data_IF_377958225318
#
_entry.id   IF_377958225318
#
_cell.length_a   1.000
_cell.length_b   1.000
_cell.length_c   1.000
_cell.angle_alpha   90.00
_cell.angle_beta   90.00
_cell.angle_gamma   90.00
#
_symmetry.space_group_name_H-M   'P 1'
#
loop_
_entity.id
_entity.type
_entity.pdbx_description
1 polymer ?
#
# COMPACT_ATOMS: atom_id res chain seq x y z
N UNK A 1 -10.70 36.03 23.62
CA UNK A 1 -9.14 36.21 24.22
C UNK A 1 -8.97 37.69 24.34
N UNK A 2 -8.88 38.60 25.11
CA UNK A 2 -8.60 39.75 25.14
C UNK A 2 -7.08 39.92 24.78
N UNK A 3 -6.94 40.68 23.30
CA UNK A 3 -5.81 40.72 22.51
C UNK A 3 -5.50 42.14 23.26
N UNK A 4 -4.37 41.80 24.20
CA UNK A 4 -3.63 42.70 24.62
C UNK A 4 -2.81 43.67 23.62
N UNK A 5 -3.11 44.45 23.29
CA UNK A 5 -2.65 45.78 23.07
C UNK A 5 -0.96 45.78 23.51
N UNK A 6 0.06 45.68 22.62
CA UNK A 6 1.58 44.93 23.25
C UNK A 6 2.10 46.61 23.33
N UNK A 7 1.43 47.43 22.33
CA UNK A 7 2.10 48.90 21.72
C UNK A 7 1.81 49.43 22.78
N UNK A 8 0.48 49.86 23.37
CA UNK A 8 -0.05 50.20 24.28
C UNK A 8 0.61 49.83 25.56
N UNK A 9 1.14 49.12 26.09
CA UNK A 9 1.59 48.32 27.21
C UNK A 9 3.02 48.62 27.33
N UNK A 10 3.74 49.18 26.19
CA UNK A 10 5.01 49.68 25.85
C UNK A 10 5.08 51.44 26.40
N UNK A 11 4.54 51.66 25.53
CA UNK A 11 4.04 53.19 26.11
C UNK A 11 3.56 53.43 27.57
N UNK A 12 3.13 52.39 27.75
CA UNK A 12 2.64 52.69 29.47
C UNK A 12 3.68 52.62 30.19
N UNK A 13 4.66 51.32 29.73
CA UNK A 13 6.03 51.40 30.54
C UNK A 13 6.92 52.60 30.90
N UNK A 14 7.54 52.68 29.39
CA UNK A 14 8.01 53.88 29.05
C UNK A 14 7.18 55.18 29.70
N UNK A 15 5.86 55.55 29.76
CA UNK A 15 5.63 56.68 30.31
C UNK A 15 5.93 56.84 32.13
N UNK A 16 5.66 55.48 32.78
CA UNK A 16 6.18 54.75 33.77
C UNK A 16 7.69 55.45 34.33
N UNK A 17 8.70 54.99 33.53
CA UNK A 17 9.93 54.80 33.68
C UNK A 17 10.43 56.39 33.65
N UNK A 18 9.74 57.36 32.73
CA UNK A 18 9.79 58.80 33.06
C UNK A 18 9.24 58.97 34.03
N UNK A 19 7.85 58.52 34.36
CA UNK A 19 7.39 59.55 35.74
C UNK A 19 8.58 58.75 37.43
N UNK A 20 8.84 58.00 37.21
CA UNK A 20 9.75 57.08 38.33
C UNK A 20 11.32 57.29 38.16
N UNK A 21 11.57 58.66 37.83
CA UNK A 21 13.12 58.70 37.91
C UNK A 21 13.88 59.15 39.44
N UNK A 22 13.03 59.50 40.29
CA UNK A 22 13.81 59.50 41.84
C UNK A 22 14.45 58.15 42.40
N UNK A 23 15.58 58.43 42.66
CA UNK A 23 16.24 57.19 43.70
C UNK A 23 15.52 56.80 44.64
N UNK A 24 14.77 57.18 45.40
CA UNK A 24 13.52 56.74 46.22
C UNK A 24 12.23 55.53 45.44
N UNK A 25 12.61 55.77 44.33
CA UNK A 25 11.22 54.48 43.81
C UNK A 25 11.90 53.49 42.74
N UNK A 26 13.22 53.28 43.20
CA UNK A 26 13.81 52.40 42.73
C UNK A 26 13.75 50.80 42.59
N UNK A 27 12.67 50.66 43.67
CA UNK A 27 11.79 49.30 43.39
C UNK A 27 10.98 48.98 42.40
N UNK A 28 10.43 50.20 42.01
CA UNK A 28 9.29 50.51 41.04
C UNK A 28 10.09 50.36 39.65
N UNK A 29 11.15 51.01 39.47
CA UNK A 29 11.83 51.21 38.22
C UNK A 29 12.34 49.71 37.77
N UNK A 30 12.64 48.46 39.17
CA UNK A 30 13.11 47.04 38.70
C UNK A 30 12.53 46.51 37.95
N UNK A 31 10.49 46.81 38.65
CA UNK A 31 9.34 45.46 38.31
C UNK A 31 9.10 46.41 36.77
N UNK A 32 9.60 47.67 36.42
CA UNK A 32 9.06 47.88 35.36
C UNK A 32 9.97 47.19 33.62
N UNK A 33 11.97 47.56 34.33
CA UNK A 33 12.49 46.80 33.66
C UNK A 33 12.39 45.00 33.13
N UNK A 34 11.92 44.63 34.46
CA UNK A 34 11.43 43.40 34.37
C UNK A 34 10.46 42.90 33.50
N UNK A 35 9.20 43.71 33.55
CA UNK A 35 8.17 43.57 32.65
C UNK A 35 8.50 44.02 31.06
N UNK A 36 8.94 44.78 30.81
CA UNK A 36 9.68 44.99 29.44
C UNK A 36 10.21 43.96 29.00
N UNK A 37 11.56 43.86 29.80
CA UNK A 37 12.17 41.93 29.12
C UNK A 37 11.27 41.07 29.00
N UNK A 38 10.23 41.00 29.81
CA UNK A 38 9.05 39.95 29.68
C UNK A 38 8.26 39.76 28.40
N UNK A 39 8.00 41.35 28.70
CA UNK A 39 6.88 41.25 27.02
C UNK A 39 8.14 41.43 25.91
N UNK A 40 9.62 41.65 25.66
CA UNK A 40 10.09 41.20 24.60
C UNK A 40 10.69 39.83 24.38
N UNK A 41 10.38 39.36 25.37
CA UNK A 41 10.42 37.57 25.23
C UNK A 41 9.07 36.55 24.85
N UNK A 42 8.37 37.54 25.00
CA UNK A 42 6.73 36.96 24.89
C UNK A 42 6.49 37.66 23.41
N UNK A 43 7.52 38.44 22.60
CA UNK A 43 6.93 38.47 21.49
C UNK A 43 8.18 37.94 20.30
N UNK A 44 9.45 37.33 20.96
CA UNK A 44 9.91 36.43 20.60
C UNK A 44 9.56 34.97 20.26
N UNK A 45 9.08 34.84 21.58
CA UNK A 45 8.31 33.47 21.47
C UNK A 45 7.14 33.15 20.35
N UNK A 46 6.33 34.18 20.59
CA UNK A 46 5.17 34.55 19.80
C UNK A 46 5.73 34.36 18.01
N UNK A 47 6.59 34.95 17.49
CA UNK A 47 7.59 35.05 16.45
C UNK A 47 8.01 33.39 16.04
N UNK A 48 8.32 32.70 16.83
CA UNK A 48 9.11 31.34 17.07
C UNK A 48 7.49 30.19 16.77
N UNK A 49 6.44 30.59 17.56
CA UNK A 49 5.29 30.01 17.31
C UNK A 49 4.63 29.92 16.23
N UNK A 50 4.69 31.15 15.57
CA UNK A 50 4.10 31.45 14.53
C UNK A 50 4.64 30.93 13.43
N UNK A 51 6.36 31.37 13.24
CA UNK A 51 7.42 30.30 12.52
C UNK A 51 6.93 28.22 12.37
N UNK A 52 6.82 28.49 14.04
CA UNK A 52 6.64 26.71 13.82
C UNK A 52 5.41 26.24 13.75
N UNK A 53 3.59 26.87 13.32
CA UNK A 53 2.80 26.82 12.58
C UNK A 53 2.70 26.76 11.05
N UNK A 54 3.87 27.54 10.59
CA UNK A 54 4.04 28.01 9.15
C UNK A 54 4.40 26.58 8.42
N UNK A 55 5.91 26.13 9.73
CA UNK A 55 6.58 24.71 9.24
C UNK A 55 5.51 23.61 9.11
N UNK A 56 5.00 23.78 10.21
CA UNK A 56 3.69 22.56 10.50
C UNK A 56 2.72 22.70 9.54
N UNK A 57 2.21 23.59 8.95
CA UNK A 57 0.96 23.51 7.76
C UNK A 57 1.85 23.02 6.43
N UNK A 58 2.90 23.33 6.14
CA UNK A 58 3.81 22.88 5.08
C UNK A 58 4.45 21.29 4.95
N UNK A 59 4.61 21.21 6.34
CA UNK A 59 4.22 19.56 6.57
C UNK A 59 3.21 18.52 6.52
N UNK A 60 2.17 18.99 7.18
CA UNK A 60 0.63 18.60 6.94
C UNK A 60 0.34 18.48 5.60
N UNK A 61 0.59 19.86 4.37
CA UNK A 61 0.56 20.05 3.30
C UNK A 61 0.79 18.56 2.62
N UNK A 62 2.64 18.32 2.95
CA UNK A 62 3.41 17.24 2.35
C UNK A 62 2.72 15.82 2.04
N UNK A 63 1.57 15.65 2.31
CA UNK A 63 0.95 14.09 2.35
C UNK A 63 -0.33 14.29 1.55
N UNK A 64 -0.62 15.11 -0.04
CA UNK A 64 -1.59 14.53 -0.80
C UNK A 64 -1.74 13.04 -1.33
N UNK A 65 -0.62 12.52 -1.23
CA UNK A 65 -1.12 11.03 -1.82
C UNK A 65 -1.50 10.10 -1.37
N UNK A 66 -1.33 10.23 0.34
CA UNK A 66 -1.95 8.96 0.74
C UNK A 66 -3.10 8.43 0.53
N UNK A 67 -4.09 9.25 0.15
CA UNK A 67 -5.53 8.38 -0.40
C UNK A 67 -5.21 7.82 -1.91
N UNK A 68 -3.92 8.37 -2.46
CA UNK A 68 -3.89 7.63 -3.76
C UNK A 68 -2.44 6.24 -3.45
N UNK A 69 -1.96 6.44 -2.21
CA UNK A 69 -0.69 5.13 -2.22
C UNK A 69 -1.93 4.07 -1.38
N UNK A 70 -2.88 4.62 -0.78
CA UNK A 70 -4.31 3.66 -0.10
C UNK A 70 -4.92 2.85 -1.15
N UNK A 71 -5.02 3.54 -1.97
CA UNK A 71 -5.72 3.24 -3.37
C UNK A 71 -4.89 2.25 -4.03
N UNK A 72 -3.78 2.51 -4.26
CA UNK A 72 -2.60 1.69 -4.78
C UNK A 72 -2.66 0.24 -4.05
N UNK A 73 -2.41 0.48 -3.30
CA UNK A 73 -1.85 -1.28 -1.74
C UNK A 73 -3.28 -1.76 -2.17
N UNK A 74 -4.76 -1.41 -2.36
CA UNK A 74 -5.92 -1.72 -2.03
C UNK A 74 -6.05 -2.81 -3.69
N UNK A 75 -5.73 -1.94 -4.85
CA UNK A 75 -5.69 -2.00 -5.96
C UNK A 75 -4.63 -3.28 -6.12
N UNK A 76 -3.87 -3.05 -5.46
CA UNK A 76 -2.39 -4.05 -5.82
C UNK A 76 -2.74 -5.43 -4.90
N UNK A 77 -3.39 -5.63 -3.50
CA UNK A 77 -4.63 -6.49 -3.24
C UNK A 77 -5.43 -6.99 -3.94
N UNK A 78 -6.29 -6.47 -4.43
CA UNK A 78 -7.23 -7.35 -5.63
C UNK A 78 -6.35 -7.86 -6.38
N UNK A 79 -5.34 -7.36 -7.33
CA UNK A 79 -4.70 -8.10 -8.53
C UNK A 79 -4.22 -9.35 -7.66
N UNK A 80 -3.49 -9.53 -6.74
CA UNK A 80 -2.79 -10.55 -6.26
C UNK A 80 -3.64 -11.63 -5.54
N UNK A 81 -5.31 -11.17 -4.91
CA UNK A 81 -6.10 -12.02 -5.13
C UNK A 81 -6.57 -13.15 -5.89
N UNK A 82 -6.80 -12.06 -6.99
CA UNK A 82 -6.89 -12.77 -8.74
C UNK A 82 -6.23 -13.55 -8.95
N UNK A 83 -4.77 -13.33 -9.05
CA UNK A 83 -3.26 -13.81 -9.43
C UNK A 83 -3.45 -14.89 -8.90
N UNK A 84 -3.85 -15.10 -7.22
CA UNK A 84 -3.09 -16.45 -7.05
C UNK A 84 -4.88 -17.18 -7.06
N UNK A 85 -5.90 -17.03 -7.26
CA UNK A 85 -7.32 -17.67 -7.78
C UNK A 85 -6.72 -17.88 -9.05
N UNK A 86 -6.61 -17.62 -10.03
CA UNK A 86 -6.19 -17.71 -11.46
C UNK A 86 -5.35 -19.07 -11.60
N UNK A 87 -3.88 -18.48 -10.88
CA UNK A 87 -2.92 -19.64 -10.37
C UNK A 87 -3.53 -21.31 -10.18
N UNK A 88 -4.09 -21.15 -8.73
CA UNK A 88 -4.73 -22.26 -8.33
C UNK A 88 -6.25 -23.10 -9.32
N UNK A 89 -6.68 -22.39 -10.30
CA UNK A 89 -7.54 -22.74 -11.46
C UNK A 89 -6.59 -23.33 -12.48
N UNK A 90 -5.41 -22.84 -12.81
CA UNK A 90 -4.85 -22.99 -14.09
C UNK A 90 -4.02 -24.67 -13.52
N UNK A 91 -3.34 -24.44 -12.06
CA UNK A 91 -2.68 -26.06 -11.34
C UNK A 91 -3.63 -26.82 -11.14
N UNK A 92 -5.06 -26.55 -10.88
CA UNK A 92 -5.95 -27.73 -11.20
C UNK A 92 -6.36 -28.19 -12.45
N UNK A 93 -6.61 -26.81 -13.68
CA UNK A 93 -6.63 -27.45 -14.60
C UNK A 93 -5.34 -28.17 -15.45
N UNK A 94 -4.19 -27.80 -15.11
CA UNK A 94 -2.91 -28.62 -15.27
C UNK A 94 -2.91 -29.77 -14.74
N UNK A 95 -3.42 -30.21 -13.76
CA UNK A 95 -3.30 -31.60 -13.04
C UNK A 95 -4.64 -32.68 -13.75
N UNK A 96 -5.55 -31.78 -14.30
CA UNK A 96 -6.20 -32.92 -14.75
C UNK A 96 -5.58 -34.05 -16.05
N UNK A 97 -5.94 -34.77 -16.22
CA UNK A 97 -5.61 -35.86 -17.22
C UNK A 97 -6.79 -36.99 -17.74
N UNK A 98 -6.69 -36.74 -18.87
CA UNK A 98 -7.61 -37.58 -20.07
C UNK A 98 -6.68 -39.31 -20.17
N UNK A 99 -7.72 -39.90 -19.70
CA UNK A 99 -7.66 -41.03 -19.34
C UNK A 99 -8.28 -41.84 -20.81
N UNK A 100 -7.15 -42.48 -21.91
CA UNK A 100 -7.79 -43.48 -23.13
C UNK A 100 -8.00 -44.70 -22.37
N UNK A 101 -9.18 -45.68 -23.35
CA UNK A 101 -8.86 -46.82 -23.01
C UNK A 101 -7.41 -48.05 -23.46
N UNK A 102 -7.62 -48.83 -22.87
CA UNK A 102 -6.42 -49.67 -23.03
C UNK A 102 -6.65 -50.31 -24.47
N UNK A 103 -5.75 -50.85 -25.35
CA UNK A 103 -5.64 -51.65 -26.53
C UNK A 103 -5.72 -53.13 -26.36
N UNK A 104 -6.38 -53.83 -26.41
CA UNK A 104 -6.40 -55.00 -26.39
C UNK A 104 -5.79 -55.79 -28.07
N UNK A 105 -4.86 -56.58 -27.31
CA UNK A 105 -4.11 -57.45 -28.26
C UNK A 105 -4.83 -59.13 -28.44
N UNK A 106 -5.16 -59.59 -29.71
CA UNK A 106 -5.53 -61.04 -29.85
C UNK A 106 -4.65 -61.74 -29.75
N UNK A 107 -4.97 -62.92 -30.10
CA UNK A 107 -4.35 -64.11 -29.42
C UNK A 107 -3.86 -64.85 -31.12
N UNK A 108 -2.27 -64.49 -31.43
CA UNK A 108 -1.86 -64.90 -32.77
C UNK A 108 -2.43 -65.60 -33.83
N UNK A 109 -2.91 -66.62 -33.18
CA UNK A 109 -3.89 -67.94 -34.14
C UNK A 109 -5.66 -67.29 -34.28
N UNK A 110 -5.96 -66.18 -34.04
CA UNK A 110 -7.05 -65.25 -33.87
C UNK A 110 -7.59 -65.43 -35.13
N UNK A 111 -8.89 -64.68 -35.57
CA UNK A 111 -9.09 -64.84 -37.12
C UNK A 111 -8.67 -63.78 -37.47
N UNK A 112 -8.52 -63.54 -38.97
CA UNK A 112 -7.83 -62.08 -39.21
C UNK A 112 -9.01 -61.18 -38.94
N UNK A 113 -9.81 -60.87 -39.35
CA UNK A 113 -10.62 -60.05 -38.94
C UNK A 113 -10.94 -59.19 -38.02
N UNK A 114 -10.46 -60.16 -36.65
CA UNK A 114 -10.11 -59.48 -35.43
C UNK A 114 -8.78 -59.30 -35.25
N UNK A 115 -8.08 -59.21 -35.75
CA UNK A 115 -6.59 -58.37 -36.05
C UNK A 115 -6.77 -57.54 -36.40
N UNK A 116 -7.46 -57.01 -37.58
CA UNK A 116 -7.72 -56.05 -38.35
C UNK A 116 -8.40 -54.93 -37.42
N UNK A 117 -9.27 -55.63 -36.86
CA UNK A 117 -10.23 -54.47 -36.01
C UNK A 117 -9.64 -53.88 -34.61
N UNK A 118 -8.59 -54.98 -34.18
CA UNK A 118 -7.55 -54.69 -32.67
C UNK A 118 -6.57 -53.92 -33.29
N UNK A 119 -6.21 -53.68 -34.66
CA UNK A 119 -4.96 -52.81 -35.32
C UNK A 119 -5.76 -51.47 -35.38
N UNK A 120 -6.53 -51.56 -36.20
CA UNK A 120 -7.46 -50.31 -35.80
C UNK A 120 -8.25 -49.66 -34.98
N UNK A 121 -8.21 -50.20 -34.22
CA UNK A 121 -8.89 -49.81 -32.72
C UNK A 121 -7.08 -49.14 -32.23
N UNK A 122 -6.31 -49.78 -32.18
CA UNK A 122 -4.91 -49.48 -31.45
C UNK A 122 -4.88 -47.94 -32.17
N UNK A 123 -4.71 -48.09 -33.29
CA UNK A 123 -4.15 -46.75 -34.71
C UNK A 123 -5.11 -45.54 -34.02
N UNK A 124 -6.10 -45.59 -33.82
CA UNK A 124 -7.32 -44.41 -33.23
C UNK A 124 -7.00 -44.36 -31.55
N UNK A 125 -6.69 -45.16 -31.04
CA UNK A 125 -6.17 -44.70 -29.51
C UNK A 125 -4.87 -44.04 -29.72
N UNK A 126 -4.13 -43.86 -30.57
CA UNK A 126 -2.60 -43.78 -30.56
C UNK A 126 -3.11 -42.81 -31.39
N UNK A 127 -3.65 -42.05 -32.24
CA UNK A 127 -3.93 -40.96 -32.65
C UNK A 127 -4.66 -39.96 -31.87
N UNK A 128 -5.39 -40.43 -31.19
CA UNK A 128 -6.02 -39.13 -30.01
C UNK A 128 -5.19 -39.08 -29.11
N UNK A 129 -4.41 -39.94 -28.63
CA UNK A 129 -3.42 -39.90 -27.60
C UNK A 129 -2.28 -38.21 -27.92
N UNK A 130 -1.79 -38.82 -29.48
CA UNK A 130 -1.12 -37.48 -30.01
C UNK A 130 -1.75 -36.42 -30.01
N UNK A 131 -2.85 -36.63 -30.72
CA UNK A 131 -3.79 -34.95 -30.33
C UNK A 131 -3.81 -33.97 -29.48
N UNK A 132 -3.94 -35.15 -28.31
CA UNK A 132 -4.49 -34.59 -27.01
C UNK A 132 -3.02 -33.93 -26.97
N UNK A 133 -1.75 -34.93 -26.85
CA UNK A 133 -0.20 -34.50 -26.16
C UNK A 133 -0.39 -33.23 -26.87
N UNK A 134 -0.29 -32.81 -28.59
CA UNK A 134 -0.28 -31.54 -29.43
C UNK A 134 -0.64 -30.46 -28.50
N UNK A 135 -1.64 -30.22 -27.83
CA UNK A 135 -2.08 -28.83 -26.95
C UNK A 135 -1.91 -29.42 -26.06
N UNK A 136 -0.93 -29.83 -25.18
CA UNK A 136 -0.33 -29.65 -23.86
C UNK A 136 -1.11 -30.33 -22.84
N UNK A 137 -2.51 -31.43 -23.37
CA UNK A 137 -3.10 -31.77 -22.20
C UNK A 137 -2.72 -33.27 -21.76
N UNK A 138 -2.33 -33.70 -20.27
CA UNK A 138 -1.86 -34.72 -19.72
C UNK A 138 -2.94 -36.55 -20.14
N UNK A 139 -1.97 -36.83 -20.53
CA UNK A 139 -3.06 -38.43 -21.05
C UNK A 139 -2.42 -39.57 -20.56
N UNK A 140 -3.32 -40.72 -20.62
CA UNK A 140 -2.84 -42.14 -19.87
C UNK A 140 -3.70 -43.03 -20.31
N UNK A 141 -2.93 -44.16 -20.51
CA UNK A 141 -3.69 -45.33 -20.90
C UNK A 141 -4.33 -46.00 -19.56
N UNK A 142 -6.10 -46.25 -19.69
CA UNK A 142 -6.66 -47.39 -18.27
C UNK A 142 -5.70 -48.38 -18.19
N UNK A 143 -5.43 -48.61 -17.07
CA UNK A 143 -4.54 -49.66 -16.39
C UNK A 143 -3.26 -50.10 -16.83
N UNK A 144 -2.58 -48.75 -17.23
CA UNK A 144 -1.24 -48.54 -17.62
C UNK A 144 -0.64 -47.98 -16.08
#
# INVERSE_FOLDING_TARGET
MSNIDKQKLREEFKMMQECYSDPADRERQVIYIAAEALLDELEAKGKSIDFLKDQLAQLANFNPDWDKLEAATDSLREHMAKLSSTEKRIAELEAREVVLPSTQDVHPLGPQSAKIFCEFHRSIVNRCTDEIRKVGVKVSIKGN
#
